data_IF_064117032450
#
_entry.id   IF_064117032450
#
_cell.length_a   1.000
_cell.length_b   1.000
_cell.length_c   1.000
_cell.angle_alpha   90.00
_cell.angle_beta   90.00
_cell.angle_gamma   90.00
#
_symmetry.space_group_name_H-M   'P 1'
#
loop_
_entity.id
_entity.type
_entity.pdbx_description
1 polymer ?
#
# COMPACT_ATOMS: atom_id res chain seq x y z
N UNK A 1 -6.27 -12.52 -24.54
CA UNK A 1 -8.46 -12.51 -24.38
C UNK A 1 -8.64 -11.51 -23.59
N UNK A 2 -9.46 -10.56 -23.58
CA UNK A 2 -10.04 -9.90 -22.26
C UNK A 2 -11.06 -11.05 -21.54
N UNK A 3 -10.93 -11.13 -20.47
CA UNK A 3 -11.73 -11.74 -19.56
C UNK A 3 -12.50 -10.82 -18.33
N UNK A 4 -13.58 -10.90 -18.00
CA UNK A 4 -14.08 -10.20 -16.67
C UNK A 4 -14.37 -11.25 -15.84
N UNK A 5 -13.53 -10.78 -14.43
CA UNK A 5 -13.69 -11.85 -12.97
C UNK A 5 -14.77 -11.31 -12.36
N UNK A 6 -15.61 -12.10 -11.57
CA UNK A 6 -16.96 -11.56 -10.81
C UNK A 6 -17.20 -12.86 -10.04
N UNK A 7 -17.73 -12.84 -9.11
CA UNK A 7 -18.14 -13.39 -7.40
C UNK A 7 -19.50 -13.74 -7.74
N UNK A 8 -20.21 -14.76 -7.07
CA UNK A 8 -21.58 -15.29 -6.72
C UNK A 8 -21.54 -14.81 -5.13
N UNK A 9 -23.15 -15.00 -4.67
CA UNK A 9 -23.11 -14.33 -3.35
C UNK A 9 -22.46 -15.47 -2.22
N UNK A 10 -22.30 -16.74 -2.72
CA UNK A 10 -21.09 -17.57 -2.48
C UNK A 10 -19.88 -16.98 -1.61
N UNK A 11 -19.41 -16.36 -2.93
CA UNK A 11 -17.74 -15.33 -2.67
C UNK A 11 -17.02 -16.31 -3.85
N UNK A 12 -18.06 -17.66 -4.42
CA UNK A 12 -17.06 -18.02 -5.27
C UNK A 12 -16.75 -17.21 -6.22
N UNK A 13 -15.65 -17.14 -7.09
CA UNK A 13 -14.63 -16.49 -8.44
C UNK A 13 -15.34 -16.88 -9.75
N UNK A 14 -15.42 -16.83 -10.56
CA UNK A 14 -15.54 -17.28 -11.79
C UNK A 14 -15.01 -16.43 -12.76
N UNK A 15 -14.51 -16.96 -14.35
CA UNK A 15 -13.93 -16.06 -15.19
C UNK A 15 -15.24 -16.07 -16.48
N UNK A 16 -15.28 -14.95 -17.22
CA UNK A 16 -16.12 -15.08 -18.20
C UNK A 16 -16.04 -14.09 -19.52
N UNK A 17 -16.70 -13.91 -20.43
CA UNK A 17 -16.26 -13.03 -21.49
C UNK A 17 -17.45 -11.79 -21.46
N UNK A 18 -18.65 -12.56 -19.95
CA UNK A 18 -19.08 -11.27 -19.86
C UNK A 18 -19.25 -11.55 -17.92
N UNK A 19 -20.52 -10.65 -17.80
CA UNK A 19 -20.77 -10.92 -15.68
C UNK A 19 -22.04 -11.42 -16.15
N UNK A 20 -22.47 -12.50 -15.77
CA UNK A 20 -24.13 -13.12 -15.91
C UNK A 20 -24.43 -12.22 -14.61
N UNK A 21 -25.99 -12.37 -14.81
CA UNK A 21 -27.07 -11.52 -14.39
C UNK A 21 -26.89 -12.37 -12.49
N UNK A 22 -27.16 -11.34 -11.68
CA UNK A 22 -27.05 -11.89 -10.03
C UNK A 22 -25.47 -12.00 -9.75
N UNK A 23 -24.41 -11.93 -10.41
CA UNK A 23 -23.01 -12.36 -10.09
C UNK A 23 -22.54 -10.50 -10.36
N UNK A 24 -21.73 -10.43 -9.10
CA UNK A 24 -21.09 -9.06 -8.73
C UNK A 24 -19.66 -8.54 -9.63
N UNK A 25 -19.29 -7.71 -10.33
CA UNK A 25 -18.17 -8.19 -10.80
C UNK A 25 -16.52 -7.21 -10.26
N UNK A 26 -15.87 -8.29 -10.33
CA UNK A 26 -14.46 -7.52 -9.57
C UNK A 26 -13.30 -6.58 -10.30
N UNK A 27 -13.21 -7.42 -11.60
CA UNK A 27 -12.17 -6.42 -12.33
C UNK A 27 -12.56 -7.07 -14.06
N UNK A 28 -11.82 -6.40 -14.49
CA UNK A 28 -11.83 -7.02 -16.44
C UNK A 28 -10.65 -6.99 -16.83
N UNK A 29 -9.84 -7.30 -17.96
CA UNK A 29 -8.56 -6.99 -18.31
C UNK A 29 -7.99 -7.82 -18.97
N UNK A 30 -7.21 -8.39 -19.42
CA UNK A 30 -6.40 -8.77 -19.70
C UNK A 30 -6.38 -10.50 -19.00
N UNK A 31 -6.74 -12.06 -19.51
CA UNK A 31 -6.98 -12.68 -18.82
C UNK A 31 -5.79 -13.57 -18.17
N UNK A 32 -4.94 -13.65 -18.69
CA UNK A 32 -3.44 -13.91 -17.37
C UNK A 32 -3.07 -12.80 -16.13
N UNK A 33 -3.81 -11.48 -16.86
CA UNK A 33 -2.97 -10.40 -15.55
C UNK A 33 -3.92 -10.74 -14.38
N UNK A 34 -5.68 -10.81 -14.59
CA UNK A 34 -6.48 -10.82 -14.06
C UNK A 34 -6.83 -11.96 -12.85
N UNK A 35 -6.23 -13.06 -13.78
CA UNK A 35 -6.03 -14.43 -12.94
C UNK A 35 -5.13 -14.60 -12.05
N UNK A 36 -3.76 -13.96 -12.48
CA UNK A 36 -2.73 -14.40 -11.85
C UNK A 36 -2.61 -13.52 -10.40
N UNK A 37 -3.30 -12.52 -10.68
CA UNK A 37 -3.92 -11.08 -9.60
C UNK A 37 -4.73 -12.05 -8.47
N UNK A 38 -5.87 -12.67 -8.76
CA UNK A 38 -6.77 -13.25 -8.22
C UNK A 38 -6.67 -14.58 -7.49
N UNK A 39 -6.02 -15.21 -8.35
CA UNK A 39 -5.04 -16.28 -7.46
C UNK A 39 -4.36 -16.04 -6.49
N UNK A 40 -3.52 -14.86 -6.70
CA UNK A 40 -2.84 -14.85 -5.75
C UNK A 40 -2.99 -13.81 -4.04
N UNK A 41 -4.38 -13.66 -4.32
CA UNK A 41 -5.46 -12.90 -3.40
C UNK A 41 -6.40 -13.23 -2.98
N UNK A 42 -6.93 -14.12 -3.89
CA UNK A 42 -7.96 -14.96 -3.60
C UNK A 42 -8.10 -16.43 -2.12
N UNK A 43 -9.04 -16.73 -1.75
CA UNK A 43 -8.80 -17.79 -0.70
C UNK A 43 -9.42 -19.06 -1.20
N UNK A 44 -8.47 -19.91 -1.42
CA UNK A 44 -7.80 -21.13 -2.37
C UNK A 44 -8.80 -21.84 -1.33
N UNK A 45 -9.70 -23.02 -1.83
CA UNK A 45 -10.92 -24.20 -0.95
C UNK A 45 -9.64 -25.15 -1.07
N UNK A 46 -10.49 -25.96 0.15
CA UNK A 46 -9.13 -26.86 0.38
C UNK A 46 -9.92 -28.22 -0.42
N UNK A 47 -10.66 -28.35 -1.46
CA UNK A 47 -11.35 -29.69 -1.62
C UNK A 47 -11.37 -29.91 -3.49
N UNK A 48 -10.72 -28.57 -3.74
CA UNK A 48 -10.96 -28.37 -5.18
C UNK A 48 -10.50 -27.19 -5.45
N UNK A 49 -9.87 -26.74 -6.64
CA UNK A 49 -9.54 -25.73 -7.56
C UNK A 49 -10.77 -24.37 -7.35
N UNK A 50 -11.43 -24.15 -6.68
CA UNK A 50 -12.22 -22.76 -6.34
C UNK A 50 -11.67 -21.74 -5.97
N UNK A 51 -11.47 -20.51 -6.25
CA UNK A 51 -11.08 -19.49 -5.63
C UNK A 51 -12.36 -18.40 -4.85
N UNK A 52 -11.92 -18.14 -4.14
CA UNK A 52 -13.05 -17.99 -3.21
C UNK A 52 -13.04 -16.28 -2.59
N UNK A 53 -13.50 -15.19 -2.71
CA UNK A 53 -13.60 -13.87 -1.71
C UNK A 53 -13.30 -13.97 -0.35
N UNK A 54 -12.27 -13.64 0.00
CA UNK A 54 -12.09 -13.62 1.81
C UNK A 54 -13.39 -12.93 2.77
N UNK A 55 -13.09 -13.97 3.38
CA UNK A 55 -14.40 -13.33 4.23
C UNK A 55 -16.04 -13.06 3.86
N UNK A 56 -16.41 -13.80 2.16
CA UNK A 56 -17.88 -13.45 2.22
C UNK A 56 -18.53 -14.90 2.20
N UNK A 57 -17.55 -15.87 2.45
CA UNK A 57 -18.06 -16.99 2.69
C UNK A 57 -18.26 -17.15 4.62
N UNK A 58 -17.43 -16.42 4.97
CA UNK A 58 -17.78 -16.82 6.50
C UNK A 58 -18.60 -15.41 6.94
N UNK A 59 -19.15 -14.76 6.96
CA UNK A 59 -19.31 -13.41 6.94
C UNK A 59 -21.16 -13.86 7.98
N UNK A 60 -20.83 -13.15 8.70
CA UNK A 60 -22.49 -13.70 9.08
C UNK A 60 -23.13 -12.91 8.79
N UNK A 61 -23.54 -11.99 8.29
CA UNK A 61 -24.86 -11.54 7.31
C UNK A 61 -24.43 -11.06 5.78
N UNK A 62 -25.28 -10.73 5.06
CA UNK A 62 -25.24 -10.11 4.06
C UNK A 62 -24.41 -8.60 4.04
N UNK A 63 -24.48 -7.68 4.80
CA UNK A 63 -23.95 -6.25 4.85
C UNK A 63 -22.47 -6.74 4.94
N UNK A 64 -21.92 -7.54 5.88
CA UNK A 64 -20.07 -8.23 6.14
C UNK A 64 -20.18 -9.05 5.05
N UNK A 65 -20.62 -9.75 4.35
CA UNK A 65 -20.20 -10.30 3.12
C UNK A 65 -19.90 -9.09 2.00
N UNK A 66 -21.00 -8.52 1.96
CA UNK A 66 -20.69 -6.98 0.51
C UNK A 66 -19.32 -6.25 1.16
N UNK A 67 -19.03 -5.84 2.03
CA UNK A 67 -18.06 -5.39 3.12
C UNK A 67 -16.76 -6.19 2.32
N UNK A 68 -16.86 -7.35 2.60
CA UNK A 68 -15.52 -7.92 2.32
C UNK A 68 -15.44 -8.01 0.70
N UNK A 69 -16.65 -8.18 0.36
CA UNK A 69 -16.24 -8.13 -0.95
C UNK A 69 -15.90 -6.91 -2.14
N UNK A 70 -16.14 -5.70 -1.28
CA UNK A 70 -15.70 -4.48 -1.49
C UNK A 70 -14.37 -4.39 -1.34
N UNK A 71 -13.92 -4.43 -0.28
CA UNK A 71 -12.80 -4.90 0.17
C UNK A 71 -11.51 -5.49 -0.99
N UNK A 72 -12.03 -6.78 -1.12
CA UNK A 72 -11.34 -7.37 -1.93
C UNK A 72 -11.22 -7.03 -3.84
N UNK A 73 -12.69 -6.52 -4.17
CA UNK A 73 -12.58 -5.84 -5.25
C UNK A 73 -11.24 -4.70 -5.44
N UNK A 74 -11.54 -3.78 -4.54
CA UNK A 74 -10.70 -2.76 -4.09
C UNK A 74 -9.15 -3.16 -4.60
N UNK A 75 -8.88 -4.35 -3.72
CA UNK A 75 -7.44 -5.11 -3.75
C UNK A 75 -6.60 -5.14 -4.88
N UNK A 76 -7.97 -5.91 -5.66
CA UNK A 76 -7.39 -6.93 -7.38
C UNK A 76 -7.36 -5.51 -7.84
N UNK A 77 -8.28 -4.11 -7.98
CA UNK A 77 -8.30 -2.83 -8.75
C UNK A 77 -6.84 -2.41 -8.40
N UNK A 78 -6.22 -2.62 -7.48
CA UNK A 78 -4.80 -1.46 -7.11
C UNK A 78 -3.99 -2.50 -8.05
N UNK A 79 -4.14 -4.03 -7.17
CA UNK A 79 -2.72 -4.88 -8.13
C UNK A 79 -2.66 -4.69 -9.55
N UNK A 80 -3.95 -4.69 -10.12
CA UNK A 80 -4.41 -4.60 -11.30
C UNK A 80 -3.66 -3.10 -12.12
N UNK A 81 -3.69 -2.46 -11.58
CA UNK A 81 -3.34 -0.98 -12.04
C UNK A 81 -2.06 -0.62 -11.81
N UNK A 82 -1.49 -1.29 -10.60
CA UNK A 82 -0.28 -1.28 -10.57
C UNK A 82 0.61 -1.80 -11.63
N UNK A 83 -0.06 -3.40 -11.93
CA UNK A 83 0.98 -3.78 -12.89
C UNK A 83 0.85 -3.36 -13.89
N UNK A 84 -0.61 -2.80 -14.44
CA UNK A 84 -0.21 -1.45 -16.14
C UNK A 84 0.69 -0.32 -15.85
N UNK A 85 1.02 -0.13 -14.43
CA UNK A 85 1.85 1.23 -14.38
C UNK A 85 3.42 0.71 -14.54
N UNK A 86 3.26 -0.66 -14.08
CA UNK A 86 4.66 -1.39 -14.15
C UNK A 86 4.92 -1.83 -16.09
N UNK A 87 4.26 -2.14 -16.82
CA UNK A 87 3.79 -2.14 -18.33
C UNK A 87 4.27 -1.35 -18.75
N UNK A 88 3.66 0.16 -18.39
CA UNK A 88 4.02 1.34 -19.20
C UNK A 88 4.89 1.86 -19.08
N UNK A 89 6.14 0.88 -18.95
CA UNK A 89 7.49 1.69 -18.71
C UNK A 89 7.72 2.77 -17.69
N UNK A 90 6.62 3.16 -17.12
CA UNK A 90 6.49 4.01 -16.14
C UNK A 90 7.89 3.77 -14.97
N UNK A 91 9.38 4.29 -14.89
CA UNK A 91 10.54 3.68 -14.28
C UNK A 91 9.51 4.47 -13.01
N UNK A 92 9.40 3.27 -11.94
CA UNK A 92 9.62 3.49 -10.54
C UNK A 92 10.77 4.24 -9.98
N UNK A 93 10.36 5.70 -10.54
CA UNK A 93 11.25 6.76 -10.30
C UNK A 93 10.82 6.62 -8.96
N UNK A 94 11.90 5.59 -7.95
CA UNK A 94 11.65 5.89 -6.20
C UNK A 94 11.34 7.24 -5.79
N UNK A 95 9.99 7.60 -5.32
CA UNK A 95 9.79 8.49 -4.82
C UNK A 95 11.10 8.84 -3.70
N UNK A 96 11.36 10.19 -4.41
CA UNK A 96 12.57 10.25 -3.60
C UNK A 96 12.09 12.35 -3.73
N UNK A 97 12.86 12.44 -2.47
CA UNK A 97 12.61 14.39 -2.23
C UNK A 97 14.13 14.65 -1.94
N UNK A 98 14.52 16.10 -2.27
CA UNK A 98 16.34 16.47 -1.70
C UNK A 98 15.71 17.43 -0.68
N UNK A 99 16.10 17.05 0.21
CA UNK A 99 16.09 17.50 1.32
C UNK A 99 17.70 18.26 1.80
N UNK A 100 17.65 20.27 1.96
CA UNK A 100 18.91 20.41 2.80
C UNK A 100 18.98 20.28 4.05
N UNK A 101 20.21 19.99 4.45
CA UNK A 101 20.61 20.03 6.19
C UNK A 101 21.77 21.07 6.22
N UNK A 102 21.07 22.07 7.00
CA UNK A 102 22.14 23.35 7.55
C UNK A 102 22.41 23.31 8.61
N UNK A 103 23.53 23.63 8.96
CA UNK A 103 24.55 23.62 10.16
C UNK A 103 23.96 25.02 10.64
N UNK A 104 22.98 25.11 11.65
CA UNK A 104 23.13 27.16 12.41
C UNK A 104 22.63 26.69 13.76
N UNK A 105 23.38 28.01 14.18
CA UNK A 105 23.27 27.65 15.85
C UNK A 105 23.15 26.47 16.25
N UNK A 106 24.65 25.68 16.58
CA UNK A 106 25.22 24.90 17.37
C UNK A 106 23.78 23.51 16.76
N UNK A 107 23.42 23.73 15.81
CA UNK A 107 22.09 22.37 15.43
C UNK A 107 22.22 22.38 14.08
N UNK A 108 22.12 20.93 13.90
CA UNK A 108 21.54 20.50 12.60
C UNK A 108 20.22 20.75 12.18
N UNK A 109 19.09 21.70 10.83
CA UNK A 109 18.11 21.74 10.49
C UNK A 109 18.07 21.52 9.07
N UNK A 110 16.28 20.69 9.28
CA UNK A 110 16.34 20.29 8.01
C UNK A 110 15.09 21.51 7.63
N UNK A 111 14.69 21.47 6.13
CA UNK A 111 13.49 22.35 5.89
C UNK A 111 12.74 21.21 4.77
N UNK A 112 11.44 20.85 4.26
CA UNK A 112 11.04 21.03 3.45
C UNK A 112 9.31 21.51 3.19
N UNK A 113 8.83 22.03 2.08
CA UNK A 113 7.50 22.67 1.92
C UNK A 113 7.17 22.71 3.36
N UNK A 114 7.50 23.95 3.88
CA UNK A 114 7.08 24.62 5.29
C UNK A 114 6.99 23.23 7.03
N UNK A 115 7.96 22.55 6.68
CA UNK A 115 7.77 21.15 7.86
C UNK A 115 9.40 21.73 8.02
N UNK A 116 9.67 21.72 9.23
CA UNK A 116 11.01 21.38 9.78
C UNK A 116 11.22 20.46 10.68
N UNK A 117 12.73 20.04 10.86
CA UNK A 117 12.94 19.63 12.09
C UNK A 117 14.69 19.93 12.53
N UNK A 118 14.92 19.41 13.31
CA UNK A 118 16.12 19.93 13.79
C UNK A 118 16.74 18.37 15.04
N UNK A 119 18.44 18.18 14.62
CA UNK A 119 19.20 17.14 15.36
C UNK A 119 20.08 17.70 15.83
N UNK A 120 21.14 17.55 17.14
CA UNK A 120 22.12 18.36 17.41
C UNK A 120 23.71 17.35 16.64
N UNK A 121 23.24 16.13 16.70
CA UNK A 121 24.32 15.17 16.19
C UNK A 121 24.36 15.45 15.00
N UNK A 122 23.74 15.17 13.60
CA UNK A 122 23.88 15.46 12.48
C UNK A 122 22.86 15.81 11.71
N UNK A 123 22.89 16.36 10.43
CA UNK A 123 22.60 16.61 9.40
C UNK A 123 21.29 15.34 8.76
N UNK A 124 22.22 14.39 8.74
CA UNK A 124 21.57 13.16 8.18
C UNK A 124 19.94 12.96 9.46
N UNK A 125 20.39 12.95 10.47
CA UNK A 125 19.44 12.39 11.81
C UNK A 125 18.06 13.72 11.64
N UNK A 126 18.73 15.17 11.60
CA UNK A 126 17.99 16.16 11.15
C UNK A 126 16.84 15.94 10.06
N UNK A 127 17.27 15.25 8.98
CA UNK A 127 16.62 15.13 7.88
C UNK A 127 15.50 13.66 7.93
N UNK A 128 16.57 12.66 8.58
CA UNK A 128 15.31 11.83 9.09
C UNK A 128 14.59 11.57 9.72
N UNK A 129 14.34 13.04 11.08
CA UNK A 129 13.46 12.96 12.09
C UNK A 129 12.47 14.36 10.83
N UNK A 130 12.77 14.83 10.04
CA UNK A 130 12.04 15.32 8.79
C UNK A 130 11.23 14.42 8.03
N UNK A 131 11.81 13.60 7.69
CA UNK A 131 11.14 12.10 6.68
C UNK A 131 9.92 11.98 7.43
N UNK A 132 10.08 11.54 9.02
CA UNK A 132 8.71 10.94 9.45
C UNK A 132 8.15 12.08 9.93
N UNK A 133 7.90 13.12 9.92
CA UNK A 133 7.21 14.28 9.30
C UNK A 133 6.42 14.18 8.12
N UNK A 134 7.43 14.14 7.32
CA UNK A 134 6.46 14.28 6.00
C UNK A 134 5.98 12.94 5.24
N UNK A 135 5.97 11.66 5.43
CA UNK A 135 6.00 10.65 5.73
C UNK A 135 5.33 10.01 6.74
N UNK A 136 5.53 10.26 7.74
CA UNK A 136 4.70 9.67 9.08
C UNK A 136 5.91 8.81 9.61
N UNK A 137 5.59 8.54 10.98
CA UNK A 137 7.03 8.12 11.86
C UNK A 137 6.83 6.61 11.44
N UNK A 138 6.39 5.61 11.13
CA UNK A 138 6.56 4.09 10.96
C UNK A 138 6.73 4.19 9.66
N UNK A 139 6.87 5.09 8.08
CA UNK A 139 6.98 5.09 7.22
C UNK A 139 8.51 4.79 6.92
N UNK A 140 8.74 3.39 6.63
CA UNK A 140 10.42 3.36 6.07
C UNK A 140 10.83 4.10 5.60
N UNK A 141 12.20 4.60 5.34
CA UNK A 141 12.66 5.89 4.45
C UNK A 141 14.13 5.58 4.33
N UNK A 142 14.39 5.26 2.66
CA UNK A 142 16.07 5.82 3.05
C UNK A 142 16.92 6.79 2.67
N UNK A 143 17.91 7.43 3.52
CA UNK A 143 18.29 8.82 3.40
C UNK A 143 19.56 8.32 3.17
N UNK A 144 19.94 9.06 2.39
CA UNK A 144 21.57 8.73 1.39
C UNK A 144 21.92 10.03 0.88
N UNK A 145 23.31 10.51 1.21
CA UNK A 145 23.99 11.68 0.66
C UNK A 145 24.08 11.81 -0.49
N UNK A 146 23.63 12.93 -1.12
CA UNK A 146 23.86 13.18 -2.98
C UNK A 146 25.38 13.86 -3.34
N UNK A 147 25.90 15.00 -1.77
CA UNK A 147 27.15 15.65 -2.52
C UNK A 147 28.46 14.62 -1.16
N UNK A 148 29.43 14.75 -2.05
CA UNK A 148 30.66 14.57 -1.28
C UNK A 148 31.26 15.45 0.00
N UNK A 149 31.26 14.44 1.06
CA UNK A 149 31.72 15.05 2.51
C UNK A 149 31.32 14.27 3.57
N UNK A 150 31.31 14.27 5.00
CA UNK A 150 31.63 13.56 6.27
C UNK A 150 29.97 13.30 6.18
N UNK A 151 29.62 12.16 6.57
CA UNK A 151 28.47 11.40 6.86
C UNK A 151 27.19 12.94 7.84
N UNK A 152 28.22 13.24 8.38
CA UNK A 152 27.77 13.90 9.72
C UNK A 152 27.31 15.28 9.46
N UNK A 153 27.74 15.95 8.04
CA UNK A 153 27.84 17.20 7.78
C UNK A 153 26.68 17.82 7.37
N UNK A 154 26.22 19.03 7.33
CA UNK A 154 25.81 20.08 6.47
C UNK A 154 25.66 19.63 4.82
N UNK A 155 24.50 19.63 4.27
CA UNK A 155 24.39 18.97 2.65
C UNK A 155 23.12 18.49 1.87
N UNK A 156 22.96 18.08 1.27
CA UNK A 156 21.95 17.74 0.44
C UNK A 156 21.42 15.97 0.14
N UNK A 157 20.65 15.76 0.86
CA UNK A 157 20.01 14.83 1.30
C UNK A 157 19.18 14.13 0.14
N UNK A 158 19.21 12.62 -0.35
CA UNK A 158 17.80 12.10 -0.93
C UNK A 158 17.42 11.59 0.46
N UNK A 159 15.95 11.20 0.44
CA UNK A 159 14.95 10.66 0.69
C UNK A 159 14.20 10.00 -0.02
N UNK A 160 14.93 8.47 -0.12
CA UNK A 160 13.13 7.42 -0.31
C UNK A 160 12.53 6.89 0.44
N UNK A 161 11.01 6.91 -0.27
CA UNK A 161 10.67 5.88 0.45
C UNK A 161 10.52 4.66 0.00
N UNK A 162 10.51 3.33 1.04
CA UNK A 162 10.27 2.11 0.86
C UNK A 162 9.16 1.14 0.56
N UNK A 163 8.93 0.98 -1.04
CA UNK A 163 8.50 0.68 -1.80
C UNK A 163 7.52 -0.73 -1.67
N UNK A 164 8.73 -1.63 -0.49
CA UNK A 164 8.20 -2.73 -0.33
C UNK A 164 7.97 -2.93 1.01
N UNK A 165 7.68 -2.04 1.71
CA UNK A 165 6.65 -1.48 2.93
C UNK A 165 5.32 -1.62 2.50
N UNK A 166 4.40 -3.12 3.33
CA UNK A 166 3.41 -2.71 2.87
C UNK A 166 2.50 -3.23 4.06
N UNK A 167 1.11 -3.10 4.08
CA UNK A 167 0.32 -3.85 4.89
C UNK A 167 -0.03 -4.97 4.98
N UNK A 168 0.36 -5.77 6.11
CA UNK A 168 0.13 -7.94 6.22
C UNK A 168 -0.96 -8.07 5.38
N UNK A 169 -2.06 -7.22 5.85
CA UNK A 169 -3.53 -7.48 5.84
C UNK A 169 -4.08 -6.90 4.36
N UNK A 170 -4.48 -5.54 4.25
CA UNK A 170 -4.34 -5.23 3.36
C UNK A 170 -3.60 -5.00 1.63
N UNK A 171 -2.23 -5.41 1.91
CA UNK A 171 -1.51 -4.96 1.07
C UNK A 171 -1.15 -3.17 0.49
N UNK A 172 -1.71 -2.44 1.15
CA UNK A 172 -1.80 -0.99 1.23
C UNK A 172 -0.07 -0.65 1.39
N UNK A 173 0.31 0.57 0.23
CA UNK A 173 1.67 1.47 0.55
C UNK A 173 1.41 2.77 1.08
N UNK A 174 2.55 3.62 1.18
CA UNK A 174 2.73 4.62 1.03
C UNK A 174 2.10 5.32 -0.75
N UNK A 175 2.05 4.86 -1.58
CA UNK A 175 2.06 5.75 -2.94
C UNK A 175 0.09 5.19 -2.78
N UNK A 176 -0.49 3.81 -2.21
CA UNK A 176 -1.46 3.76 -2.30
C UNK A 176 -2.00 2.99 -1.22
N UNK A 177 -2.62 4.39 -0.22
CA UNK A 177 -3.15 3.69 0.58
C UNK A 177 -4.31 3.32 0.57
N UNK A 178 -5.11 3.17 1.82
CA UNK A 178 -6.77 2.06 1.95
C UNK A 178 -7.76 3.45 1.02
N UNK A 179 -8.94 2.84 0.84
CA UNK A 179 -10.07 3.86 0.65
C UNK A 179 -10.65 4.77 1.85
N UNK A 180 -10.15 5.95 1.78
CA UNK A 180 -10.49 6.93 2.96
C UNK A 180 -9.12 7.56 3.31
N UNK A 181 -8.25 6.77 3.23
CA UNK A 181 -6.80 7.00 3.25
C UNK A 181 -6.86 6.30 5.08
N UNK A 182 -5.46 5.82 4.97
CA UNK A 182 -4.63 4.74 6.22
C UNK A 182 -3.15 5.46 6.46
N UNK A 183 -3.07 5.57 7.58
CA UNK A 183 -1.94 5.55 7.89
C UNK A 183 -0.95 4.47 8.55
N UNK A 184 0.35 4.42 8.69
CA UNK A 184 1.25 3.07 9.44
C UNK A 184 1.17 3.20 11.01
N UNK A 185 0.17 2.18 12.11
CA UNK A 185 0.40 2.16 13.50
C UNK A 185 1.69 0.80 13.74
N UNK A 186 2.17 0.36 12.60
CA UNK A 186 2.90 -0.87 12.78
C UNK A 186 4.34 -1.09 11.55
N UNK A 187 4.84 -1.46 11.77
CA UNK A 187 6.03 -1.61 10.46
C UNK A 187 5.60 -2.14 9.00
N UNK A 188 4.13 -2.98 9.76
CA UNK A 188 3.28 -3.56 8.73
C UNK A 188 1.67 -3.77 8.12
N UNK A 189 1.31 -2.85 9.36
CA UNK A 189 0.03 -2.16 9.99
C UNK A 189 -0.31 -1.09 9.38
N UNK A 190 -1.58 -1.33 8.74
CA UNK A 190 -2.06 0.47 8.78
C UNK A 190 -2.99 0.52 9.19
N UNK A 191 -3.24 1.61 10.11
CA UNK A 191 -4.68 1.86 10.77
C UNK A 191 -5.84 1.20 10.59
N UNK A 192 -6.71 1.52 9.26
CA UNK A 192 -7.45 1.10 8.49
C UNK A 192 -7.65 -0.32 8.64
N UNK A 193 -6.82 -1.44 9.06
CA UNK A 193 -6.47 -2.67 9.04
C UNK A 193 -6.81 -3.18 10.68
N UNK A 194 -6.10 -2.10 11.52
CA UNK A 194 -6.30 -2.24 12.62
C UNK A 194 -7.30 -2.06 13.25
N UNK A 195 -8.33 -0.93 13.08
CA UNK A 195 -9.72 -0.68 13.34
C UNK A 195 -10.50 -1.87 13.39
N UNK A 196 -10.38 -2.21 12.18
CA UNK A 196 -10.99 -3.73 11.51
C UNK A 196 -10.59 -4.97 12.57
N UNK A 197 -9.69 -5.18 13.45
CA UNK A 197 -9.19 -6.54 14.13
C UNK A 197 -10.20 -5.77 15.36
N UNK A 198 -9.92 -4.66 16.12
CA UNK A 198 -11.25 -4.13 17.14
C UNK A 198 -12.70 -4.91 17.40
N UNK A 199 -12.84 -4.72 15.68
CA UNK A 199 -14.39 -4.90 15.87
C UNK A 199 -14.98 -6.17 15.68
N UNK A 200 -13.49 -7.07 15.69
CA UNK A 200 -14.23 -8.66 15.12
C UNK A 200 -13.77 -9.18 16.68
N UNK A 201 -13.16 -8.46 17.67
CA UNK A 201 -12.68 -9.06 19.12
C UNK A 201 -14.13 -8.45 20.15
N UNK A 202 -15.31 -8.00 19.59
CA UNK A 202 -16.12 -7.82 20.21
C UNK A 202 -18.09 -7.72 19.48
N UNK A 203 -17.69 -8.90 18.87
CA UNK A 203 -18.53 -9.34 18.28
C UNK A 203 -19.11 -11.01 18.25
#
# INVERSE_FOLDING_TARGET
MKTFAYAWASGLIQFGKTVPEGALPIISGQEDDVKNILIAISRHSRTNDDLLVPGVSEAANQHLALDAFIKFSDWARRDYAQLMKKRAGSSDEEYSIEIIGRFTSGTYIARYQGKQASNTASAKGAVHRLAGKIFGPLQRVTVTRISAGREHAAGTFRVTVDETQKCRRCGCTWRNACVGGCHWVSPDLCSACADDDEREVVS
#
